data_IF_487227268644
#
_entry.id   IF_487227268644
#
_cell.length_a   1.000
_cell.length_b   1.000
_cell.length_c   1.000
_cell.angle_alpha   90.00
_cell.angle_beta   90.00
_cell.angle_gamma   90.00
#
_symmetry.space_group_name_H-M   'P 1'
#
loop_
_entity.id
_entity.type
_entity.pdbx_description
1 polymer ?
#
# COMPACT_ATOMS: atom_id res chain seq x y z
N UNK A 1 -14.88 -7.37 7.42
CA UNK A 1 -13.65 -6.63 8.00
C UNK A 1 -12.59 -6.13 7.02
N UNK A 2 -12.07 -5.38 6.97
CA UNK A 2 -10.84 -5.26 6.82
C UNK A 2 -9.54 -4.65 8.14
N UNK A 3 -8.41 -5.09 7.41
CA UNK A 3 -7.76 -5.05 8.47
C UNK A 3 -5.91 -4.34 7.55
N UNK A 4 -5.25 -3.35 8.20
CA UNK A 4 -4.02 -3.33 7.47
C UNK A 4 -2.92 -3.63 8.74
N UNK A 5 -1.95 -4.32 8.48
CA UNK A 5 -0.56 -4.25 9.55
C UNK A 5 0.62 -3.34 9.00
N UNK A 6 0.77 -2.54 9.68
CA UNK A 6 2.46 -1.42 8.80
C UNK A 6 3.57 -2.36 9.39
N UNK A 7 4.73 -2.53 8.51
CA UNK A 7 5.84 -2.87 8.98
C UNK A 7 6.61 -2.28 8.16
N UNK A 8 7.95 -3.18 7.57
CA UNK A 8 8.54 -3.03 6.68
C UNK A 8 8.27 -2.81 5.22
N UNK A 9 7.65 -3.87 5.18
CA UNK A 9 6.03 -4.14 4.08
C UNK A 9 4.45 -3.69 4.94
N UNK A 10 3.69 -4.24 3.98
CA UNK A 10 2.29 -4.14 4.66
C UNK A 10 1.56 -5.38 3.91
N UNK A 11 0.55 -5.66 4.91
CA UNK A 11 -0.55 -6.88 4.39
C UNK A 11 -1.49 -6.26 4.65
N UNK A 12 -2.28 -6.41 4.05
CA UNK A 12 -3.75 -5.87 3.80
C UNK A 12 -4.46 -6.89 3.68
N UNK A 13 -5.75 -7.22 4.52
CA UNK A 13 -6.45 -8.08 4.69
C UNK A 13 -7.80 -8.09 4.67
N UNK A 14 -8.52 -8.81 3.99
CA UNK A 14 -10.25 -8.43 4.22
C UNK A 14 -10.91 -10.33 4.21
N UNK A 15 -11.40 -10.12 5.61
CA UNK A 15 -12.45 -11.30 5.66
C UNK A 15 -13.74 -11.54 4.63
N UNK A 16 -13.69 -12.38 4.01
CA UNK A 16 -14.50 -12.66 2.76
C UNK A 16 -15.19 -14.27 3.34
N UNK A 17 -15.39 -14.52 4.32
CA UNK A 17 -16.37 -15.47 5.14
C UNK A 17 -15.65 -17.20 4.56
N UNK A 18 -16.67 -17.89 4.65
CA UNK A 18 -16.60 -19.70 4.51
C UNK A 18 -16.55 -20.00 2.96
N UNK A 19 -16.65 -18.98 1.96
CA UNK A 19 -16.28 -19.20 0.83
C UNK A 19 -15.04 -18.25 0.08
N UNK A 20 -14.54 -19.25 -0.54
CA UNK A 20 -13.15 -18.40 -1.34
C UNK A 20 -13.27 -17.40 -2.51
N UNK A 21 -13.23 -16.39 -2.21
CA UNK A 21 -13.59 -15.43 -3.86
C UNK A 21 -12.21 -15.53 -4.78
N UNK A 22 -12.75 -15.99 -5.91
CA UNK A 22 -10.97 -16.04 -6.92
C UNK A 22 -11.15 -14.64 -7.44
N UNK A 23 -9.79 -13.77 -7.25
CA UNK A 23 -9.97 -12.52 -7.44
C UNK A 23 -9.10 -12.19 -9.07
N UNK A 24 -9.95 -11.60 -10.06
CA UNK A 24 -9.34 -10.53 -11.23
C UNK A 24 -9.00 -9.68 -11.00
N UNK A 25 -8.75 -8.43 -9.55
CA UNK A 25 -8.35 -7.83 -9.31
C UNK A 25 -6.75 -7.25 -9.06
N UNK A 26 -6.19 -8.66 -8.68
CA UNK A 26 -4.89 -7.81 -8.67
C UNK A 26 -4.75 -8.48 -6.99
N UNK A 27 -5.71 -9.30 -6.16
CA UNK A 27 -5.58 -9.39 -5.11
C UNK A 27 -5.53 -11.08 -4.83
N UNK A 28 -5.10 -11.23 -3.41
CA UNK A 28 -5.20 -13.37 -3.85
C UNK A 28 -6.07 -13.59 -2.60
N UNK A 29 -6.96 -14.85 -2.74
CA UNK A 29 -7.71 -15.28 -2.04
C UNK A 29 -6.70 -16.25 -1.05
N UNK A 30 -6.68 -16.38 0.23
CA UNK A 30 -5.91 -17.22 1.23
C UNK A 30 -7.01 -17.68 2.19
N UNK A 31 -5.92 -18.54 3.23
CA UNK A 31 -7.08 -19.30 3.99
C UNK A 31 -6.82 -18.01 5.11
N UNK A 32 -7.69 -18.15 6.16
CA UNK A 32 -7.60 -16.92 6.98
C UNK A 32 -7.41 -17.43 8.21
N UNK A 33 -8.53 -18.88 8.65
CA UNK A 33 -8.39 -19.59 10.00
C UNK A 33 -9.64 -20.66 9.59
N UNK A 34 -8.98 -21.37 10.54
CA UNK A 34 -10.02 -22.76 10.45
C UNK A 34 -10.33 -22.69 12.41
N UNK A 35 -11.65 -23.15 12.61
CA UNK A 35 -12.14 -23.16 13.81
C UNK A 35 -13.24 -24.10 13.70
N UNK A 36 -13.67 -25.26 14.81
CA UNK A 36 -14.88 -26.26 14.60
C UNK A 36 -15.33 -26.73 13.49
N UNK A 37 -14.23 -27.08 12.57
CA UNK A 37 -14.73 -27.57 11.41
C UNK A 37 -14.89 -26.49 10.35
N UNK A 38 -15.05 -25.40 10.36
CA UNK A 38 -15.53 -24.35 9.54
C UNK A 38 -13.90 -23.52 8.93
N UNK A 39 -13.83 -23.67 8.02
CA UNK A 39 -12.61 -22.78 7.40
C UNK A 39 -12.91 -21.31 6.97
N UNK A 40 -12.64 -20.10 7.16
CA UNK A 40 -12.86 -18.78 7.05
C UNK A 40 -11.59 -18.26 5.69
N UNK A 41 -11.98 -17.77 4.94
CA UNK A 41 -11.05 -17.27 3.74
C UNK A 41 -10.99 -15.89 3.75
N UNK A 42 -9.56 -15.15 3.13
CA UNK A 42 -9.46 -13.74 3.09
C UNK A 42 -9.07 -13.32 1.77
N UNK A 43 -9.39 -12.26 1.46
CA UNK A 43 -8.61 -11.95 0.25
C UNK A 43 -7.41 -10.78 0.89
N UNK A 44 -5.92 -11.17 0.23
CA UNK A 44 -4.29 -10.67 0.84
C UNK A 44 -4.23 -9.41 -0.53
N UNK A 45 -3.75 -8.43 0.13
CA UNK A 45 -2.75 -7.61 -0.82
C UNK A 45 -1.50 -7.29 0.37
N UNK A 46 -0.09 -7.25 -0.80
CA UNK A 46 0.65 -7.60 -0.05
C UNK A 46 1.15 -5.82 -0.74
N UNK A 47 2.00 -4.99 0.20
CA UNK A 47 2.86 -4.39 -0.38
C UNK A 47 4.12 -4.41 -0.16
N UNK A 48 5.10 -3.78 -1.26
CA UNK A 48 6.65 -4.16 -0.19
C UNK A 48 7.41 -3.45 0.45
N UNK A 49 6.89 -2.06 -0.37
CA UNK A 49 7.49 -0.84 0.28
C UNK A 49 6.60 0.31 1.14
N UNK A 50 6.80 -0.01 2.73
CA UNK A 50 6.12 0.57 3.91
C UNK A 50 6.38 1.66 4.45
N UNK A 51 7.35 0.88 5.74
CA UNK A 51 7.99 1.06 6.79
C UNK A 51 10.10 1.56 6.09
N UNK A 52 10.02 0.24 4.96
CA UNK A 52 10.88 0.65 4.24
C UNK A 52 11.10 1.63 3.42
N UNK A 53 10.23 2.46 3.33
CA UNK A 53 10.42 3.94 2.56
C UNK A 53 10.55 4.95 3.40
N UNK A 54 10.48 4.81 4.83
CA UNK A 54 11.09 5.54 5.91
C UNK A 54 12.34 5.38 6.32
N UNK A 55 12.82 4.14 6.27
CA UNK A 55 14.20 3.68 6.49
C UNK A 55 14.94 4.54 4.80
N UNK A 56 14.72 4.51 4.01
CA UNK A 56 15.11 4.66 2.48
C UNK A 56 15.15 6.07 2.52
N UNK A 57 14.29 6.85 3.08
CA UNK A 57 14.24 8.87 3.50
C UNK A 57 15.61 8.49 4.59
N UNK A 58 15.69 7.73 5.30
CA UNK A 58 16.36 8.01 6.76
C UNK A 58 17.73 7.73 6.30
N UNK A 59 18.15 6.51 5.89
CA UNK A 59 19.59 5.73 6.23
C UNK A 59 20.33 6.23 4.46
N UNK A 60 19.33 6.64 3.46
CA UNK A 60 19.98 6.28 1.87
C UNK A 60 19.97 7.88 1.39
N UNK A 61 18.24 8.44 1.69
CA UNK A 61 18.55 10.00 1.22
C UNK A 61 19.11 10.98 2.17
N UNK A 62 19.04 10.54 3.60
CA UNK A 62 19.63 11.27 4.79
C UNK A 62 18.57 12.60 4.62
N UNK A 63 17.65 12.71 4.25
CA UNK A 63 16.32 13.63 4.62
C UNK A 63 15.50 13.93 5.99
N UNK A 64 15.67 12.81 6.76
CA UNK A 64 15.31 13.03 8.16
C UNK A 64 16.28 12.46 8.53
N UNK A 65 16.80 12.54 10.20
CA UNK A 65 17.79 11.91 11.02
C UNK A 65 16.70 10.64 12.04
N UNK A 66 15.59 11.04 11.84
CA UNK A 66 14.93 9.78 12.79
C UNK A 66 13.00 9.63 12.18
N UNK A 67 12.53 8.53 12.12
CA UNK A 67 11.01 8.06 11.48
C UNK A 67 10.28 9.17 12.31
N UNK A 68 10.55 9.71 13.61
CA UNK A 68 9.20 10.81 14.23
C UNK A 68 8.97 12.27 13.71
N UNK A 69 10.15 12.63 12.81
CA UNK A 69 10.59 13.66 12.04
C UNK A 69 9.32 13.81 10.90
N UNK A 70 8.89 12.86 10.43
CA UNK A 70 8.35 12.82 9.18
C UNK A 70 7.35 13.29 9.38
N UNK A 71 6.08 13.13 10.38
CA UNK A 71 5.14 14.24 10.85
C UNK A 71 5.14 15.62 10.32
N UNK A 72 6.06 16.03 11.45
CA UNK A 72 6.38 17.75 11.41
C UNK A 72 6.90 18.32 10.02
N UNK A 73 7.63 17.86 9.22
CA UNK A 73 8.06 17.98 7.87
C UNK A 73 6.93 17.98 7.04
N UNK A 74 6.30 16.63 7.24
CA UNK A 74 5.01 16.58 6.25
C UNK A 74 4.19 17.95 6.22
N UNK A 75 3.92 18.05 7.33
CA UNK A 75 2.72 19.02 7.81
C UNK A 75 3.54 20.97 7.21
N UNK A 76 4.87 21.07 6.76
CA UNK A 76 5.35 22.15 6.61
C UNK A 76 5.46 22.16 4.83
N UNK A 77 5.12 21.09 4.57
CA UNK A 77 4.84 20.86 2.72
C UNK A 77 3.71 21.60 2.33
N UNK A 78 4.24 22.40 0.94
CA UNK A 78 3.17 23.02 0.44
C UNK A 78 2.04 22.52 0.63
N UNK A 79 0.48 23.25 0.69
CA UNK A 79 -0.59 23.02 0.37
C UNK A 79 -0.61 22.35 -0.78
N UNK A 80 -0.11 23.33 -1.78
CA UNK A 80 -0.54 22.79 -3.42
C UNK A 80 0.82 22.54 -3.74
N UNK A 81 1.27 21.11 -3.26
CA UNK A 81 2.11 20.92 -3.34
C UNK A 81 1.76 19.26 -4.73
N UNK A 82 2.30 19.18 -5.50
CA UNK A 82 2.27 17.94 -6.89
C UNK A 82 3.31 16.72 -6.72
N UNK A 83 3.91 16.47 -5.66
CA UNK A 83 5.47 15.88 -5.71
C UNK A 83 4.40 13.96 -4.86
N UNK A 84 4.79 13.21 -6.23
CA UNK A 84 4.20 12.02 -5.74
C UNK A 84 5.18 11.20 -6.13
N UNK A 85 5.35 9.87 -4.72
CA UNK A 85 6.55 8.83 -5.30
C UNK A 85 5.68 7.89 -5.15
N UNK A 86 6.51 7.08 -6.63
CA UNK A 86 5.57 5.60 -6.37
C UNK A 86 7.13 4.63 -6.02
N UNK A 87 6.94 3.94 -5.24
CA UNK A 87 7.85 3.38 -4.55
C UNK A 87 8.35 2.14 -4.66
N UNK A 88 8.27 1.74 -6.05
CA UNK A 88 8.97 0.46 -6.90
C UNK A 88 10.42 0.47 -7.32
N UNK A 89 10.60 0.08 -5.75
CA UNK A 89 12.14 -0.10 -5.75
C UNK A 89 12.85 -1.35 -6.34
N UNK A 90 11.98 -2.86 -6.22
CA UNK A 90 12.33 -3.96 -6.79
C UNK A 90 11.04 -4.41 -7.52
N UNK A 91 10.19 -3.29 -8.36
CA UNK A 91 8.68 -4.03 -8.63
C UNK A 91 8.01 -3.44 -7.66
N UNK A 92 6.38 -3.20 -8.11
CA UNK A 92 5.22 -2.63 -7.59
C UNK A 92 4.57 -4.15 -7.36
N UNK A 93 3.75 -4.45 -6.01
CA UNK A 93 3.15 -5.29 -5.09
C UNK A 93 2.08 -5.59 -5.79
N UNK A 94 0.52 -5.88 -5.46
CA UNK A 94 -0.33 -5.71 -5.44
C UNK A 94 -0.86 -4.14 -5.20
N UNK A 95 -1.84 -3.63 -5.80
CA UNK A 95 -2.73 -4.61 -7.17
C UNK A 95 -1.74 -4.96 -8.56
N UNK A 96 -0.59 -4.29 -8.44
CA UNK A 96 -0.42 -4.33 -9.91
C UNK A 96 0.50 -5.07 -10.56
N UNK A 97 1.20 -6.22 -9.63
CA UNK A 97 2.44 -7.37 -10.04
C UNK A 97 3.36 -7.13 -11.11
N UNK A 98 3.96 -5.77 -11.07
CA UNK A 98 4.85 -5.65 -11.79
C UNK A 98 6.22 -5.70 -11.75
N UNK A 99 6.96 -6.50 -11.87
CA UNK A 99 8.27 -6.62 -11.62
C UNK A 99 9.60 -5.62 -12.43
N UNK A 100 9.08 -5.48 -13.36
CA UNK A 100 9.86 -4.54 -14.12
C UNK A 100 9.71 -2.50 -14.35
N UNK A 101 8.52 -2.24 -13.26
CA UNK A 101 8.31 -1.10 -12.25
C UNK A 101 9.53 -0.46 -11.72
N UNK A 102 9.82 0.30 -11.87
CA UNK A 102 10.91 0.55 -11.17
C UNK A 102 9.85 2.23 -10.59
N UNK A 103 11.20 2.55 -9.43
CA UNK A 103 10.73 3.47 -8.14
C UNK A 103 10.74 4.99 -9.17
N UNK A 104 9.16 6.27 -8.96
CA UNK A 104 9.51 7.10 -9.45
C UNK A 104 9.17 8.37 -8.33
N UNK A 105 9.85 9.15 -8.81
CA UNK A 105 9.02 11.01 -8.26
C UNK A 105 8.84 11.43 -9.38
N UNK A 106 7.58 12.35 -9.07
CA UNK A 106 7.24 12.91 -10.10
C UNK A 106 6.81 14.14 -9.76
N UNK A 107 6.14 15.03 -10.52
CA UNK A 107 5.56 16.23 -10.06
C UNK A 107 6.24 17.34 -9.00
N UNK A 108 7.43 16.89 -9.30
CA UNK A 108 8.48 17.85 -8.77
C UNK A 108 8.63 19.43 -9.60
N UNK A 109 8.66 20.14 -9.09
CA UNK A 109 8.35 22.13 -9.17
C UNK A 109 10.15 21.97 -8.67
N UNK A 110 10.16 23.54 -8.62
CA UNK A 110 11.40 24.49 -8.28
C UNK A 110 11.32 24.71 -6.94
N UNK A 111 10.03 24.41 -6.38
CA UNK A 111 9.60 24.45 -5.17
C UNK A 111 9.41 23.26 -4.11
N UNK A 112 9.97 22.58 -4.92
CA UNK A 112 10.02 20.81 -4.05
C UNK A 112 11.04 21.12 -3.23
N UNK A 113 11.25 20.87 -1.64
CA UNK A 113 12.32 20.79 -1.06
C UNK A 113 11.86 19.47 0.09
N UNK A 114 12.63 19.54 1.33
CA UNK A 114 12.60 17.95 1.90
C UNK A 114 11.31 17.84 2.34
N UNK A 115 10.73 18.93 3.25
CA UNK A 115 9.26 18.48 3.20
C UNK A 115 8.51 17.92 2.19
N UNK A 116 8.28 18.34 1.22
CA UNK A 116 7.23 17.57 0.11
C UNK A 116 8.16 16.28 -0.36
N UNK A 117 9.23 16.13 -0.55
CA UNK A 117 9.64 14.72 -1.23
C UNK A 117 9.31 13.77 0.43
N UNK A 118 9.37 14.21 1.92
CA UNK A 118 9.11 13.69 3.54
C UNK A 118 7.35 13.24 3.03
N UNK A 119 7.03 14.16 2.62
CA UNK A 119 5.58 14.07 2.81
C UNK A 119 4.84 12.90 1.42
N UNK A 120 5.23 12.97 0.43
CA UNK A 120 5.45 12.10 -1.07
C UNK A 120 5.80 10.71 -0.29
N UNK A 121 6.73 10.67 0.44
CA UNK A 121 7.25 9.64 1.16
C UNK A 121 6.13 8.57 2.17
N UNK A 122 5.34 9.13 2.68
CA UNK A 122 4.20 9.16 3.33
C UNK A 122 3.00 9.03 2.72
N UNK A 123 2.47 9.74 1.66
CA UNK A 123 1.10 9.69 1.22
C UNK A 123 1.16 8.15 -0.04
N UNK A 124 2.33 7.76 -0.44
CA UNK A 124 2.71 6.75 -1.25
C UNK A 124 2.42 5.09 -0.30
N UNK A 125 2.49 5.22 0.65
CA UNK A 125 2.13 4.13 1.33
C UNK A 125 0.81 4.09 1.47
N UNK A 126 -0.39 5.39 1.51
CA UNK A 126 -1.31 5.67 2.01
C UNK A 126 -2.06 5.30 0.40
N UNK A 127 -1.27 5.70 -0.47
CA UNK A 127 -1.97 5.55 -1.94
C UNK A 127 -2.20 4.21 -2.45
N UNK A 128 -0.78 2.85 -1.92
CA UNK A 128 -0.75 1.89 -2.49
C UNK A 128 -2.06 0.87 -1.46
N UNK A 129 -1.87 1.22 -0.11
CA UNK A 129 -3.01 1.04 0.30
C UNK A 129 -4.70 1.14 0.25
N UNK A 130 -4.92 2.04 -0.57
CA UNK A 130 -5.97 2.98 -1.10
C UNK A 130 -6.40 1.88 -2.52
N UNK A 131 -5.41 1.85 -3.05
CA UNK A 131 -4.95 0.71 -4.59
C UNK A 131 -5.69 -0.84 -3.92
N UNK A 132 -5.27 -1.39 -2.67
CA UNK A 132 -5.57 -2.61 -2.20
C UNK A 132 -6.89 -2.72 -1.64
N UNK A 133 -7.55 -1.43 -1.06
CA UNK A 133 -8.67 -1.88 -0.80
C UNK A 133 -9.82 -1.93 -1.49
N UNK A 134 -9.57 -0.80 -2.73
CA UNK A 134 -10.18 -0.79 -4.14
C UNK A 134 -10.18 -2.09 -4.23
N UNK A 135 -9.06 -2.57 -4.89
CA UNK A 135 -9.17 -3.89 -5.51
C UNK A 135 -9.79 -5.22 -4.80
N UNK A 136 -9.56 -4.90 -3.50
CA UNK A 136 -10.50 -5.78 -2.65
C UNK A 136 -11.88 -5.65 -2.97
N UNK A 137 -12.52 -4.81 -3.09
CA UNK A 137 -13.57 -4.03 -2.84
C UNK A 137 -14.29 -4.48 -3.61
N UNK A 138 -13.71 -4.52 -4.80
CA UNK A 138 -14.03 -4.81 -6.41
C UNK A 138 -14.20 -6.45 -6.53
N UNK A 139 -13.23 -7.09 -6.16
CA UNK A 139 -13.42 -8.37 -5.70
C UNK A 139 -14.22 -9.50 -5.03
N UNK A 140 -14.90 -8.66 -3.93
CA UNK A 140 -15.80 -9.19 -3.35
C UNK A 140 -17.09 -9.01 -3.49
N UNK A 141 -17.25 -7.58 -4.67
CA UNK A 141 -18.47 -7.71 -5.09
C UNK A 141 -18.66 -8.84 -6.41
N UNK A 142 -17.77 -9.33 -7.04
CA UNK A 142 -17.78 -10.09 -8.23
C UNK A 142 -18.19 -11.47 -7.57
N UNK A 143 -17.82 -11.99 -6.56
CA UNK A 143 -18.29 -12.81 -5.99
C UNK A 143 -19.97 -13.21 -5.44
N UNK A 144 -20.73 -12.19 -5.68
CA UNK A 144 -22.04 -12.42 -5.34
C UNK A 144 -22.93 -12.75 -6.86
N UNK A 145 -22.38 -12.41 -8.21
CA UNK A 145 -22.85 -12.39 -9.58
C UNK A 145 -22.98 -14.04 -9.69
N UNK A 146 -22.04 -14.87 -9.54
CA UNK A 146 -22.39 -16.47 -10.03
C UNK A 146 -23.30 -17.40 -9.40
N UNK A 147 -24.43 -16.72 -8.68
CA UNK A 147 -25.69 -17.24 -8.01
C UNK A 147 -26.87 -17.24 -9.05
N UNK A 148 -26.64 -17.81 -10.38
CA UNK A 148 -27.69 -18.03 -11.49
C UNK A 148 -28.47 -18.75 -12.03
#
# INVERSE_FOLDING_TARGET
MIKTTYGTGSSIMMNIGDKPVISTHGVAASLAWGMDGRVNYVLEGNINYTGAVITWLKDDLKLIASASETEGLARQANEDDTTYLVPAFTGIGAPYWDSEARAAIVGITRKTRTPELVKAGLECIAYQIADVVEAMSRAAVGAVLTKS
#
